data_IF_141750081166
#
_entry.id   IF_141750081166
#
_cell.length_a   1.000
_cell.length_b   1.000
_cell.length_c   1.000
_cell.angle_alpha   90.00
_cell.angle_beta   90.00
_cell.angle_gamma   90.00
#
_symmetry.space_group_name_H-M   'P 1'
#
loop_
_entity.id
_entity.type
_entity.pdbx_description
1 polymer ?
#
# COMPACT_ATOMS: atom_id res chain seq x y z
N UNK A 1 -35.30 -33.03 -26.47
CA UNK A 1 -34.98 -31.68 -26.80
C UNK A 1 -34.93 -30.57 -25.76
N UNK A 2 -36.11 -30.35 -25.26
CA UNK A 2 -36.78 -29.59 -24.16
C UNK A 2 -36.06 -29.03 -22.61
N UNK A 3 -35.99 -30.89 -22.07
CA UNK A 3 -34.95 -31.16 -21.17
C UNK A 3 -33.53 -30.28 -21.20
N UNK A 4 -33.02 -30.46 -22.28
CA UNK A 4 -31.32 -29.87 -22.75
C UNK A 4 -31.72 -28.25 -22.37
N UNK A 5 -32.46 -27.69 -22.65
CA UNK A 5 -33.15 -26.33 -23.08
C UNK A 5 -32.75 -25.40 -21.57
N UNK A 6 -33.74 -26.29 -20.99
CA UNK A 6 -33.75 -26.14 -19.59
C UNK A 6 -32.52 -25.81 -18.42
N UNK A 7 -31.91 -27.33 -18.81
CA UNK A 7 -31.03 -27.68 -18.54
C UNK A 7 -29.73 -26.51 -18.46
N UNK A 8 -29.72 -26.18 -19.56
CA UNK A 8 -28.93 -25.13 -20.12
C UNK A 8 -28.88 -23.69 -19.82
N UNK A 9 -30.35 -23.60 -19.24
CA UNK A 9 -30.35 -22.41 -18.99
C UNK A 9 -30.77 -21.86 -17.23
N UNK A 10 -30.75 -23.04 -17.12
CA UNK A 10 -29.94 -23.39 -15.44
C UNK A 10 -28.72 -22.66 -14.91
N UNK A 11 -27.78 -23.42 -15.59
CA UNK A 11 -26.47 -23.37 -15.56
C UNK A 11 -25.55 -21.77 -16.11
N UNK A 12 -26.82 -21.35 -17.39
CA UNK A 12 -26.19 -20.19 -17.23
C UNK A 12 -27.24 -19.01 -16.46
N UNK A 13 -27.70 -19.22 -15.61
CA UNK A 13 -27.91 -18.49 -14.73
C UNK A 13 -27.01 -18.62 -13.06
N UNK A 14 -26.91 -19.65 -13.10
CA UNK A 14 -26.02 -19.75 -12.21
C UNK A 14 -24.70 -19.32 -12.25
N UNK A 15 -23.81 -19.94 -13.57
CA UNK A 15 -23.04 -18.93 -13.97
C UNK A 15 -22.79 -17.72 -13.69
N UNK A 16 -23.98 -17.13 -14.19
CA UNK A 16 -24.34 -15.51 -14.51
C UNK A 16 -23.97 -15.50 -12.27
N UNK A 17 -24.59 -16.05 -11.71
CA UNK A 17 -24.80 -15.48 -10.09
C UNK A 17 -23.26 -15.91 -9.63
N UNK A 18 -22.74 -16.93 -9.92
CA UNK A 18 -21.44 -17.20 -9.35
C UNK A 18 -20.60 -16.17 -9.66
N UNK A 19 -20.52 -15.84 -10.52
CA UNK A 19 -19.08 -14.80 -11.67
C UNK A 19 -19.82 -13.05 -11.24
N UNK A 20 -20.59 -13.24 -11.67
CA UNK A 20 -21.27 -12.27 -11.70
C UNK A 20 -21.52 -11.03 -9.80
N UNK A 21 -21.91 -11.95 -8.72
CA UNK A 21 -22.40 -11.73 -7.70
C UNK A 21 -21.57 -12.36 -6.43
N UNK A 22 -21.35 -13.68 -6.52
CA UNK A 22 -20.56 -14.47 -5.38
C UNK A 22 -19.32 -14.03 -5.65
N UNK A 23 -18.28 -14.36 -6.62
CA UNK A 23 -17.13 -14.48 -6.70
C UNK A 23 -16.27 -12.83 -5.95
N UNK A 24 -16.59 -12.00 -6.94
CA UNK A 24 -17.01 -10.08 -5.89
C UNK A 24 -16.90 -10.10 -4.73
N UNK A 25 -18.25 -10.39 -4.14
CA UNK A 25 -18.27 -10.43 -2.78
C UNK A 25 -17.14 -11.33 -1.79
N UNK A 26 -16.68 -12.29 -2.46
CA UNK A 26 -15.80 -13.12 -1.47
C UNK A 26 -14.28 -12.42 -1.83
N UNK A 27 -14.64 -12.05 -3.05
CA UNK A 27 -12.79 -11.08 -3.22
C UNK A 27 -13.02 -9.88 -2.46
N UNK A 28 -14.13 -9.41 -2.28
CA UNK A 28 -14.74 -8.17 -1.53
C UNK A 28 -14.05 -8.12 -0.17
N UNK A 29 -14.74 -9.09 0.74
CA UNK A 29 -14.64 -9.56 1.99
C UNK A 29 -13.06 -10.37 2.33
N UNK A 30 -12.24 -11.08 1.73
CA UNK A 30 -10.87 -11.50 1.47
C UNK A 30 -10.16 -9.97 2.03
N UNK A 31 -10.37 -9.04 0.37
CA UNK A 31 -10.02 -7.65 0.88
C UNK A 31 -10.12 -6.98 2.11
N UNK A 32 -11.47 -7.22 2.46
CA UNK A 32 -11.88 -6.23 3.66
C UNK A 32 -11.22 -6.81 4.88
N UNK A 33 -11.25 -7.85 4.96
CA UNK A 33 -10.34 -8.84 6.16
C UNK A 33 -8.98 -8.79 6.50
N UNK A 34 -8.43 -8.31 4.97
CA UNK A 34 -7.18 -8.11 5.02
C UNK A 34 -6.75 -6.20 5.61
N UNK A 35 -8.16 -5.59 5.46
CA UNK A 35 -8.20 -4.28 6.07
C UNK A 35 -8.36 -3.91 7.21
N UNK A 36 -9.12 -4.48 8.25
CA UNK A 36 -9.08 -4.84 9.32
C UNK A 36 -8.12 -4.97 9.92
N UNK A 37 -6.87 -5.71 9.62
CA UNK A 37 -5.51 -6.37 10.24
C UNK A 37 -4.80 -5.24 10.73
N UNK A 38 -4.75 -3.96 9.82
CA UNK A 38 -3.87 -3.03 9.91
C UNK A 38 -4.68 -1.74 10.19
N UNK A 39 -4.21 -0.76 10.76
CA UNK A 39 -4.71 0.71 10.79
C UNK A 39 -3.97 1.33 9.53
N UNK A 40 -5.15 2.06 9.33
CA UNK A 40 -5.15 3.16 8.08
C UNK A 40 -3.81 3.82 7.96
N UNK A 41 -3.20 4.10 6.91
CA UNK A 41 -2.25 4.91 6.88
C UNK A 41 -2.26 6.25 6.16
N UNK A 42 -2.74 6.99 7.05
CA UNK A 42 -3.81 8.43 5.98
C UNK A 42 -2.85 9.62 5.80
N UNK A 43 -2.97 9.58 4.49
CA UNK A 43 -2.48 11.16 4.34
C UNK A 43 -3.30 12.37 4.18
N UNK A 44 -2.90 13.38 4.31
CA UNK A 44 -3.41 14.47 4.15
C UNK A 44 -3.90 14.99 2.82
N UNK A 45 -6.02 15.19 3.05
CA UNK A 45 -6.33 15.35 2.14
C UNK A 45 -5.60 16.68 1.15
N UNK A 46 -6.30 16.42 0.04
CA UNK A 46 -5.98 17.16 -1.15
C UNK A 46 -7.25 18.43 -0.89
N UNK A 47 -6.93 19.42 -2.33
CA UNK A 47 -7.52 20.63 -2.21
C UNK A 47 -9.05 20.16 -2.60
N UNK A 48 -10.29 20.49 -2.69
CA UNK A 48 -11.31 20.19 -3.43
C UNK A 48 -11.62 20.82 -4.89
N UNK A 49 -10.19 21.79 -5.50
CA UNK A 49 -9.97 21.83 -7.05
C UNK A 49 -9.65 20.86 -7.97
N UNK A 50 -9.20 19.89 -7.02
CA UNK A 50 -8.62 18.19 -7.51
C UNK A 50 -10.15 16.81 -7.78
N UNK A 51 -10.95 17.61 -7.12
CA UNK A 51 -12.11 16.90 -6.79
C UNK A 51 -12.53 16.71 -8.37
N UNK A 52 -11.97 16.17 -9.83
CA UNK A 52 -12.17 16.28 -10.54
C UNK A 52 -11.51 14.94 -11.53
N UNK A 53 -12.25 13.89 -12.14
CA UNK A 53 -11.72 12.69 -12.71
C UNK A 53 -10.81 13.33 -13.72
N UNK A 54 -9.64 13.17 -14.05
CA UNK A 54 -8.63 13.43 -14.77
C UNK A 54 -7.54 12.29 -15.51
N UNK A 55 -7.51 12.57 -17.11
CA UNK A 55 -7.31 11.26 -17.80
C UNK A 55 -5.78 11.32 -17.85
N UNK A 56 -5.23 10.16 -17.17
CA UNK A 56 -3.30 9.56 -17.00
C UNK A 56 -3.93 8.42 -17.86
N UNK A 57 -2.61 8.77 -18.98
CA UNK A 57 -2.52 6.93 -19.68
C UNK A 57 -2.08 6.02 -18.67
N UNK A 58 -2.40 5.27 -19.48
CA UNK A 58 -1.53 3.23 -18.64
C UNK A 58 0.07 3.35 -19.31
N UNK A 59 0.26 2.39 -18.16
CA UNK A 59 1.58 2.58 -18.47
C UNK A 59 2.72 1.70 -19.43
N UNK A 60 2.18 0.87 -20.31
CA UNK A 60 2.21 0.26 -21.44
C UNK A 60 1.55 0.62 -22.64
N UNK A 61 0.46 1.45 -23.09
CA UNK A 61 -0.35 1.75 -24.10
C UNK A 61 -1.11 2.99 -23.64
N UNK A 62 -0.36 4.17 -24.08
CA UNK A 62 -0.81 5.43 -24.95
C UNK A 62 -2.66 5.53 -24.78
N UNK A 63 -2.70 4.55 -25.37
CA UNK A 63 -4.14 4.82 -25.98
C UNK A 63 -5.16 4.17 -24.73
N UNK A 64 -4.59 3.68 -23.58
CA UNK A 64 -5.66 2.86 -22.55
C UNK A 64 -5.55 3.94 -20.95
N UNK A 65 -6.76 5.60 -21.29
CA UNK A 65 -6.88 6.42 -20.43
C UNK A 65 -7.40 5.91 -19.39
N UNK A 66 -6.63 5.74 -18.56
CA UNK A 66 -7.71 5.84 -17.16
C UNK A 66 -8.13 7.23 -16.28
N UNK A 67 -9.04 7.22 -15.85
CA UNK A 67 -9.70 8.54 -15.02
C UNK A 67 -9.26 8.21 -13.80
N UNK A 68 -8.49 9.28 -13.34
CA UNK A 68 -8.27 9.55 -11.57
C UNK A 68 -8.86 10.88 -11.39
N UNK A 69 -8.55 10.97 -9.77
CA UNK A 69 -9.74 11.41 -9.05
C UNK A 69 -8.20 11.70 -7.98
N UNK A 70 -7.95 12.78 -7.64
CA UNK A 70 -6.57 13.19 -6.67
C UNK A 70 -7.44 13.33 -5.45
N UNK A 71 -8.53 14.37 -5.31
CA UNK A 71 -8.79 14.47 -4.19
C UNK A 71 -9.61 13.38 -3.40
N UNK A 72 -10.12 12.46 -4.00
CA UNK A 72 -10.68 10.97 -3.38
C UNK A 72 -9.76 9.92 -4.04
N UNK A 73 -8.55 10.08 -3.95
CA UNK A 73 -7.73 9.18 -4.37
C UNK A 73 -7.91 8.04 -5.06
N UNK A 74 -9.02 7.94 -6.34
CA UNK A 74 -9.79 7.53 -6.97
C UNK A 74 -9.10 7.04 -8.54
N UNK A 75 -8.97 5.84 -8.59
CA UNK A 75 -8.74 5.49 -9.83
C UNK A 75 -9.78 3.99 -10.93
N UNK A 76 -9.84 4.51 -12.17
CA UNK A 76 -10.48 3.58 -12.81
C UNK A 76 -10.08 2.25 -13.34
N UNK A 77 -8.29 1.94 -12.69
CA UNK A 77 -7.56 0.70 -13.41
C UNK A 77 -7.69 -0.07 -12.70
N UNK A 78 -7.97 -1.72 -13.56
CA UNK A 78 -7.75 -3.33 -12.99
C UNK A 78 -7.38 -2.95 -11.32
N UNK A 79 -5.83 -2.64 -11.40
CA UNK A 79 -5.50 -2.50 -9.67
C UNK A 79 -6.20 -1.99 -8.91
N UNK A 80 -6.62 -0.57 -9.12
CA UNK A 80 -7.58 -0.06 -8.24
C UNK A 80 -8.89 -0.53 -7.96
N UNK A 81 -9.63 -1.34 -8.94
CA UNK A 81 -11.18 -1.92 -8.84
C UNK A 81 -11.39 -2.95 -8.15
N UNK A 82 -9.98 -3.49 -8.43
CA UNK A 82 -9.89 -5.16 -7.76
C UNK A 82 -9.17 -5.16 -6.19
N UNK A 83 -8.30 -4.16 -5.65
CA UNK A 83 -7.33 -4.15 -4.86
C UNK A 83 -7.75 -3.14 -3.96
N UNK A 84 -7.06 -1.93 -4.37
CA UNK A 84 -6.82 -0.39 -3.81
C UNK A 84 -8.02 0.50 -3.60
N UNK A 85 -9.00 0.18 -4.12
CA UNK A 85 -10.13 1.14 -4.20
C UNK A 85 -10.60 0.13 -2.87
N UNK A 86 -10.74 -0.29 -2.07
CA UNK A 86 -11.24 -1.35 -0.85
C UNK A 86 -10.48 -0.40 0.10
N UNK A 87 -9.74 -0.16 0.38
CA UNK A 87 -8.55 0.99 1.32
C UNK A 87 -9.37 2.09 1.91
N UNK A 88 -9.30 2.55 2.75
CA UNK A 88 -10.20 3.57 3.55
C UNK A 88 -9.67 4.94 2.78
N UNK A 89 -10.95 5.98 2.48
CA UNK A 89 -10.61 7.20 2.17
C UNK A 89 -9.21 7.51 2.15
N UNK A 90 -8.46 8.13 1.60
CA UNK A 90 -7.09 9.09 1.83
C UNK A 90 -5.66 8.09 2.43
N UNK A 91 -6.03 6.68 2.37
CA UNK A 91 -5.20 5.53 2.85
C UNK A 91 -3.89 5.66 1.53
N UNK A 92 -2.96 5.54 2.32
CA UNK A 92 -1.51 5.66 1.12
C UNK A 92 -1.64 4.14 0.17
N UNK A 93 -2.23 3.68 0.79
CA UNK A 93 -2.67 1.68 0.16
C UNK A 93 -3.47 1.79 -1.55
N UNK A 94 -4.31 3.12 -1.48
CA UNK A 94 -5.23 3.06 -2.23
C UNK A 94 -4.41 4.12 -3.82
N UNK A 95 -3.18 4.37 -3.16
CA UNK A 95 -2.44 4.53 -4.27
C UNK A 95 -1.74 3.66 -5.58
N UNK A 96 -2.40 3.31 -6.71
CA UNK A 96 -1.97 2.54 -7.79
C UNK A 96 -1.25 3.73 -8.64
N UNK A 97 -0.48 2.90 -9.44
CA UNK A 97 0.89 3.60 -10.03
C UNK A 97 0.17 5.01 -10.56
N UNK A 98 -1.12 5.06 -11.29
CA UNK A 98 -1.58 6.06 -12.07
C UNK A 98 -1.54 7.46 -11.35
N UNK A 99 -2.67 6.88 -9.92
CA UNK A 99 -2.48 8.06 -9.07
C UNK A 99 -0.94 8.62 -8.23
N UNK A 100 -0.32 7.64 -8.21
CA UNK A 100 1.37 8.39 -7.98
C UNK A 100 2.26 9.16 -9.24
N UNK A 101 1.60 8.60 -10.35
CA UNK A 101 2.22 9.69 -11.58
C UNK A 101 1.22 10.90 -11.69
N UNK A 102 0.46 10.71 -11.42
CA UNK A 102 -0.45 12.35 -11.57
C UNK A 102 0.01 13.13 -10.63
N UNK A 103 0.24 12.62 -9.32
CA UNK A 103 0.19 13.14 -8.01
C UNK A 103 1.81 13.91 -7.99
N UNK A 104 3.36 13.05 -9.04
CA UNK A 104 3.99 13.34 -9.10
C UNK A 104 4.23 14.18 -11.04
N UNK A 105 3.51 14.48 -11.76
CA UNK A 105 3.02 15.28 -12.94
C UNK A 105 2.88 16.66 -11.95
N UNK A 106 1.77 16.66 -11.19
CA UNK A 106 1.55 18.20 -10.73
C UNK A 106 2.17 18.74 -9.55
N UNK A 107 3.26 18.03 -9.34
CA UNK A 107 4.20 18.71 -8.27
C UNK A 107 4.00 18.60 -7.29
N UNK A 108 2.83 17.70 -6.71
CA UNK A 108 1.81 17.73 -5.54
C UNK A 108 2.59 16.41 -4.52
N UNK A 109 4.00 16.36 -4.80
CA UNK A 109 4.77 15.31 -3.55
C UNK A 109 4.97 16.05 -2.58
N UNK A 110 5.24 17.49 -2.51
CA UNK A 110 6.19 18.47 -1.36
C UNK A 110 4.87 18.42 -0.66
N UNK A 111 3.17 17.97 -0.85
CA UNK A 111 2.03 18.32 0.56
C UNK A 111 2.58 16.98 1.31
N UNK A 112 3.05 16.49 1.21
CA UNK A 112 3.38 14.94 2.04
C UNK A 112 4.79 15.37 3.34
N UNK A 113 4.32 14.69 4.16
CA UNK A 113 5.73 14.57 5.15
C UNK A 113 6.46 13.84 4.23
N UNK A 114 7.87 13.69 4.73
CA UNK A 114 8.94 13.43 3.90
C UNK A 114 8.77 11.64 4.18
N UNK A 115 8.27 11.12 5.39
CA UNK A 115 7.99 9.58 5.32
C UNK A 115 7.12 9.03 3.95
N UNK A 116 6.05 10.12 3.86
CA UNK A 116 4.85 9.63 3.04
C UNK A 116 5.71 9.38 1.62
N UNK A 117 6.14 10.71 1.58
CA UNK A 117 6.52 10.39 0.18
C UNK A 117 7.81 9.83 -0.15
N UNK A 118 8.26 9.01 0.71
CA UNK A 118 9.54 8.17 0.80
C UNK A 118 8.91 7.03 0.33
N UNK A 119 7.36 6.48 0.92
CA UNK A 119 6.82 5.38 0.75
C UNK A 119 6.23 5.50 -0.68
N UNK A 120 5.80 6.34 -1.26
CA UNK A 120 4.95 7.00 -2.65
C UNK A 120 6.17 6.56 -3.49
N UNK A 121 7.03 7.36 -3.50
CA UNK A 121 8.36 7.21 -4.51
C UNK A 121 8.40 5.57 -5.16
N UNK A 122 8.89 4.23 -3.93
CA UNK A 122 9.61 2.92 -3.67
C UNK A 122 8.00 2.64 -4.33
N UNK A 123 6.80 2.81 -4.32
CA UNK A 123 5.85 2.11 -5.16
C UNK A 123 4.65 1.84 -4.21
N UNK A 124 4.23 2.37 -2.88
CA UNK A 124 3.58 1.55 -1.70
C UNK A 124 2.84 -0.08 -3.01
N UNK A 125 4.20 -0.43 -2.02
CA UNK A 125 3.99 -2.26 -2.50
C UNK A 125 3.61 -3.14 -1.34
N UNK A 126 3.92 -2.57 -0.21
CA UNK A 126 3.15 -3.36 0.98
C UNK A 126 1.48 -3.78 1.20
N UNK A 127 1.02 -4.40 1.82
CA UNK A 127 -0.59 -4.50 2.47
C UNK A 127 -0.85 -3.68 3.57
N UNK A 128 0.10 -3.48 4.40
CA UNK A 128 0.02 -2.93 5.65
C UNK A 128 1.08 -1.80 5.93
N UNK A 129 0.69 -0.84 6.37
CA UNK A 129 1.99 0.10 6.76
C UNK A 129 1.96 0.79 8.22
N UNK A 130 2.51 1.00 8.64
CA UNK A 130 2.85 1.76 10.52
C UNK A 130 3.84 2.53 10.35
N UNK A 131 3.62 3.31 11.00
CA UNK A 131 4.52 4.86 11.27
C UNK A 131 4.58 4.96 13.09
N UNK A 132 5.51 5.05 13.10
CA UNK A 132 5.96 4.86 15.06
C UNK A 132 7.37 5.91 14.77
N UNK A 133 7.57 6.40 16.46
CA UNK A 133 8.90 7.10 17.06
C UNK A 133 9.98 5.85 17.48
N UNK A 134 10.91 5.94 16.91
CA UNK A 134 11.98 5.06 17.32
C UNK A 134 13.14 6.54 17.57
N UNK A 135 13.37 6.64 18.90
CA UNK A 135 14.99 7.06 19.18
C UNK A 135 14.53 8.67 18.41
N UNK A 136 13.22 9.16 18.52
CA UNK A 136 12.92 10.41 18.33
C UNK A 136 13.24 10.20 17.36
N UNK A 137 12.81 9.81 16.17
CA UNK A 137 12.83 10.13 14.79
C UNK A 137 11.38 9.07 14.01
N UNK A 138 10.93 9.35 13.29
CA UNK A 138 8.95 8.74 12.82
C UNK A 138 9.90 7.63 11.92
N UNK A 139 9.66 6.28 12.03
CA UNK A 139 10.05 5.17 11.46
C UNK A 139 9.08 4.73 10.48
N UNK A 140 8.85 4.30 9.45
CA UNK A 140 8.02 4.00 8.49
C UNK A 140 8.04 2.15 8.47
N UNK A 141 7.14 1.49 8.34
CA UNK A 141 7.06 -0.40 8.33
C UNK A 141 6.14 -0.31 7.59
N UNK A 142 6.69 -1.16 6.36
CA UNK A 142 5.88 -1.63 5.57
C UNK A 142 5.51 -3.67 5.44
N UNK A 143 4.88 -4.50 5.39
CA UNK A 143 4.59 -5.52 5.27
C UNK A 143 3.34 -6.38 4.87
N UNK A 144 3.81 -7.59 3.92
CA UNK A 144 2.66 -8.27 3.06
C UNK A 144 2.82 -9.70 3.91
N UNK A 145 2.05 -10.10 4.40
CA UNK A 145 2.00 -11.24 5.29
C UNK A 145 2.61 -12.24 4.87
N UNK A 146 2.52 -12.64 3.56
CA UNK A 146 3.18 -13.58 2.93
C UNK A 146 4.48 -13.50 3.02
N UNK A 147 5.43 -12.33 3.01
CA UNK A 147 6.81 -12.35 3.23
C UNK A 147 7.57 -11.95 4.39
N UNK A 148 8.12 -12.65 4.44
CA UNK A 148 9.29 -12.86 5.91
C UNK A 148 10.40 -12.06 5.73
N UNK A 149 9.98 -10.12 4.95
CA UNK A 149 10.66 -9.53 4.86
C UNK A 149 9.86 -8.09 5.37
N UNK A 150 10.17 -7.48 6.00
CA UNK A 150 10.24 -5.97 6.41
C UNK A 150 10.22 -4.78 5.72
N UNK A 151 9.58 -4.16 4.78
CA UNK A 151 10.67 -2.96 4.63
C UNK A 151 10.61 -1.84 5.34
N UNK A 152 11.71 -0.93 6.02
CA UNK A 152 11.51 -0.25 6.47
C UNK A 152 11.88 1.44 5.84
N UNK A 153 11.32 2.00 6.09
CA UNK A 153 11.87 3.57 5.20
C UNK A 153 12.06 4.64 7.45
N UNK A 154 13.47 4.50 7.67
CA UNK A 154 14.35 5.42 8.33
C UNK A 154 14.93 6.38 7.96
N UNK A 155 14.83 7.84 8.62
CA UNK A 155 16.14 8.77 7.79
C UNK A 155 17.73 8.49 8.21
N UNK A 156 18.35 8.65 7.88
CA UNK A 156 19.97 8.60 7.57
C UNK A 156 20.28 9.83 8.25
N UNK A 157 21.86 9.62 8.73
CA UNK A 157 22.35 10.79 9.23
C UNK A 157 22.72 11.67 8.09
N UNK A 158 22.22 12.83 8.11
CA UNK A 158 22.89 14.13 7.16
C UNK A 158 24.28 14.41 7.92
N UNK A 159 25.11 15.05 6.90
CA UNK A 159 26.58 15.16 7.34
C UNK A 159 26.68 16.07 8.25
N UNK A 160 25.57 17.21 8.95
CA UNK A 160 25.59 17.82 10.02
C UNK A 160 25.34 17.21 11.20
N UNK A 161 24.88 16.17 11.31
CA UNK A 161 24.11 15.27 12.45
C UNK A 161 25.38 14.86 13.68
N UNK A 162 25.08 15.56 14.55
CA UNK A 162 26.28 14.29 16.00
C UNK A 162 25.76 13.09 15.71
N UNK A 163 26.99 12.45 15.85
CA UNK A 163 27.37 11.01 15.98
C UNK A 163 25.96 10.39 16.99
N UNK A 164 25.61 11.02 17.68
CA UNK A 164 24.78 10.78 18.75
C UNK A 164 23.13 11.37 18.88
N UNK A 165 22.60 11.63 18.19
CA UNK A 165 20.99 12.48 17.56
C UNK A 165 19.99 11.61 17.05
N UNK A 166 19.13 12.16 16.72
CA UNK A 166 18.07 11.45 15.86
C UNK A 166 18.77 12.20 14.61
N UNK A 167 18.38 11.25 13.24
CA UNK A 167 18.77 11.17 11.94
C UNK A 167 17.91 12.47 11.77
N UNK A 168 18.62 13.69 10.65
CA UNK A 168 17.77 14.37 10.08
C UNK A 168 18.23 14.63 8.61
N UNK A 169 18.44 13.70 8.27
CA UNK A 169 18.84 13.27 6.39
C UNK A 169 17.84 12.79 6.24
N UNK A 170 17.50 12.28 4.73
CA UNK A 170 16.55 11.88 3.96
C UNK A 170 16.26 10.70 4.42
N UNK A 171 14.96 10.03 4.12
CA UNK A 171 14.66 8.75 4.02
C UNK A 171 14.96 7.74 3.39
N UNK A 172 15.95 7.01 3.98
CA UNK A 172 16.61 5.85 3.43
C UNK A 172 15.29 4.27 3.55
N UNK A 173 15.50 3.52 2.63
CA UNK A 173 14.63 2.24 2.23
C UNK A 173 15.66 0.96 2.85
N UNK A 174 15.25 0.28 3.75
CA UNK A 174 15.62 -0.49 4.00
C UNK A 174 15.09 -1.70 4.14
N UNK A 175 15.71 -3.26 4.44
CA UNK A 175 14.88 -4.27 4.16
C UNK A 175 15.26 -5.19 4.81
N UNK A 176 14.12 -5.78 6.08
CA UNK A 176 14.52 -6.43 7.44
C UNK A 176 14.41 -7.89 7.00
N UNK A 177 14.96 -8.70 7.13
CA UNK A 177 14.72 -10.16 6.77
C UNK A 177 14.11 -11.27 8.19
N UNK A 178 12.95 -10.92 8.47
CA UNK A 178 12.35 -11.38 10.03
C UNK A 178 12.64 -12.79 9.95
N UNK A 179 12.91 -13.84 8.89
CA UNK A 179 12.95 -15.42 9.40
C UNK A 179 14.81 -15.30 9.76
N UNK A 180 15.84 -14.65 9.37
CA UNK A 180 16.91 -14.68 9.15
C UNK A 180 17.19 -13.56 10.37
N UNK A 181 16.29 -12.53 10.60
CA UNK A 181 16.54 -11.70 11.60
C UNK A 181 17.82 -10.65 11.42
N UNK A 182 18.02 -10.59 10.63
CA UNK A 182 19.61 -9.74 9.58
C UNK A 182 19.26 -8.74 8.38
N UNK A 183 19.76 -7.32 8.18
CA UNK A 183 19.42 -6.75 6.93
C UNK A 183 19.96 -7.23 6.29
N UNK A 184 18.79 -6.70 4.79
CA UNK A 184 19.19 -7.56 3.52
C UNK A 184 20.09 -6.45 3.03
N UNK A 185 21.72 -7.23 2.39
CA UNK A 185 22.66 -6.45 1.80
C UNK A 185 23.36 -5.84 2.88
N UNK A 186 23.48 -6.02 4.22
CA UNK A 186 24.10 -5.74 5.61
C UNK A 186 24.36 -3.75 5.90
N UNK A 187 23.24 -3.25 4.78
CA UNK A 187 22.61 -2.13 4.63
C UNK A 187 21.88 -2.10 6.12
N UNK A 188 22.13 -1.47 7.35
CA UNK A 188 20.96 -1.25 8.14
C UNK A 188 20.57 0.41 8.93
N UNK A 189 19.36 1.10 9.21
CA UNK A 189 19.67 2.35 9.76
C UNK A 189 20.06 2.50 10.81
N UNK A 190 20.42 3.61 10.87
CA UNK A 190 20.71 4.47 12.08
C UNK A 190 19.61 3.57 13.22
N UNK A 191 19.97 3.09 14.38
CA UNK A 191 19.32 2.45 16.00
C UNK A 191 18.60 1.05 15.20
N UNK A 192 19.52 0.53 14.06
CA UNK A 192 19.44 -0.72 13.66
C UNK A 192 18.29 -1.91 14.43
N UNK A 193 19.13 -2.29 15.79
CA UNK A 193 18.68 -3.02 16.67
C UNK A 193 17.09 -2.54 17.25
N UNK A 194 16.99 -1.62 17.49
CA UNK A 194 15.73 -0.83 18.19
C UNK A 194 14.80 -0.89 16.99
N UNK A 195 15.18 -0.59 15.93
CA UNK A 195 14.49 -0.85 14.51
C UNK A 195 14.05 -2.12 14.24
N UNK A 196 14.62 -2.94 14.33
CA UNK A 196 14.78 -4.39 13.92
C UNK A 196 13.68 -5.46 14.99
N UNK A 197 13.57 -4.62 16.27
CA UNK A 197 12.71 -5.51 17.17
C UNK A 197 11.30 -4.54 16.77
N UNK A 198 11.57 -4.04 16.43
CA UNK A 198 9.87 -2.92 16.35
C UNK A 198 9.60 -3.70 14.87
N UNK A 199 10.30 -3.21 14.20
CA UNK A 199 10.46 -4.22 12.65
C UNK A 199 9.14 -5.80 12.98
N UNK A 200 10.20 -6.81 13.65
CA UNK A 200 9.34 -8.03 13.79
C UNK A 200 8.63 -7.76 15.08
N UNK A 201 8.58 -6.78 15.60
CA UNK A 201 7.03 -6.92 16.35
C UNK A 201 5.72 -6.92 15.39
N UNK A 202 6.35 -5.17 14.90
CA UNK A 202 5.07 -5.45 13.35
C UNK A 202 4.71 -6.93 12.72
N UNK A 203 5.57 -6.93 12.43
CA UNK A 203 5.74 -8.36 11.42
C UNK A 203 4.52 -9.43 12.42
N UNK A 204 5.50 -9.60 13.56
CA UNK A 204 4.59 -10.45 14.33
C UNK A 204 2.89 -10.54 14.00
N UNK A 205 2.68 -8.93 14.66
CA UNK A 205 1.64 -8.65 14.55
C UNK A 205 0.78 -9.01 13.23
N UNK A 206 0.97 -8.78 12.09
CA UNK A 206 0.61 -8.52 10.67
C UNK A 206 0.63 -10.15 10.66
N UNK A 207 1.20 -11.04 11.06
CA UNK A 207 1.38 -12.87 10.58
C UNK A 207 0.41 -13.46 11.34
N UNK A 208 0.26 -13.33 12.77
CA UNK A 208 -0.60 -13.50 13.86
C UNK A 208 -1.79 -13.88 13.66
N UNK A 209 -2.24 -12.41 12.84
CA UNK A 209 -3.94 -12.22 12.53
C UNK A 209 -4.41 -13.39 10.64
N UNK A 210 -2.94 -14.01 10.54
CA UNK A 210 -3.70 -14.54 9.16
C UNK A 210 -3.23 -16.22 9.41
N UNK A 211 -2.75 -16.81 10.74
CA UNK A 211 -3.03 -17.80 10.90
C UNK A 211 -4.47 -18.14 11.49
N UNK A 212 -5.22 -17.70 11.88
CA UNK A 212 -6.63 -17.34 12.21
C UNK A 212 -7.47 -17.99 11.15
N UNK A 213 -7.12 -18.09 9.87
CA UNK A 213 -8.31 -18.41 8.70
C UNK A 213 -7.85 -19.70 7.98
#
# INVERSE_FOLDING_TARGET
MWTLIVAFGFIALWLGIVYGILLPKIRRNKAMSALQKCSPFLLPPFSRELDKPQPVAGRNKETLLHQVNLFRLTCTCHRFRTRRGFFPDQDVRRLCYHLRQEIKRQGLLDRFDALSQSIIEDGVRDRCYMRTNVLGSVVGFGATPKQKSVRVYARQHGASDPAEGSPSGPYGRFLFDTAQKKWVNDEAPFGAEVIAREALEFWQGVVADTSSE
#
